data_IF_301470342296
#
_entry.id   IF_301470342296
#
_cell.length_a   1.000
_cell.length_b   1.000
_cell.length_c   1.000
_cell.angle_alpha   90.00
_cell.angle_beta   90.00
_cell.angle_gamma   90.00
#
_symmetry.space_group_name_H-M   'P 1'
#
loop_
_entity.id
_entity.type
_entity.pdbx_description
1 polymer ?
#
# COMPACT_ATOMS: atom_id res chain seq x y z
N UNK A 1 -3.02 11.90 -25.34
CA UNK A 1 -2.57 10.61 -25.42
C UNK A 1 -3.61 9.67 -24.63
N UNK A 2 -3.48 8.71 -25.24
CA UNK A 2 -4.29 7.68 -24.54
C UNK A 2 -3.32 6.66 -23.73
N UNK A 3 -3.34 6.77 -22.42
CA UNK A 3 -2.66 5.88 -21.77
C UNK A 3 -3.37 4.81 -20.89
N UNK A 4 -2.85 3.97 -20.74
CA UNK A 4 -3.03 2.44 -19.74
C UNK A 4 -2.48 2.33 -18.76
N UNK A 5 -2.90 2.85 -17.36
CA UNK A 5 -2.61 2.42 -16.27
C UNK A 5 -2.81 1.12 -15.75
N UNK A 6 -2.01 0.05 -15.71
CA UNK A 6 -2.22 -1.34 -14.94
C UNK A 6 -2.02 -1.59 -14.10
N UNK A 7 -2.93 -1.71 -12.61
CA UNK A 7 -2.54 -1.55 -11.19
C UNK A 7 -3.25 -3.20 -10.77
N UNK A 8 -2.29 -4.07 -9.98
CA UNK A 8 -2.68 -5.27 -9.61
C UNK A 8 -2.19 -4.94 -8.23
N UNK A 9 -2.86 -6.35 -6.97
CA UNK A 9 -2.09 -5.97 -5.84
C UNK A 9 -3.41 -6.10 -4.79
N UNK A 10 -3.36 -5.52 -3.78
CA UNK A 10 -4.24 -5.20 -2.62
C UNK A 10 -5.05 -3.66 -2.74
N UNK A 11 -5.76 -3.05 -1.92
CA UNK A 11 -6.53 -1.70 -2.23
C UNK A 11 -5.47 -0.83 -2.14
N UNK A 12 -4.76 -1.39 -1.15
CA UNK A 12 -3.72 -0.05 -1.02
C UNK A 12 -2.40 -0.06 -1.87
N UNK A 13 -2.45 -1.00 -3.18
CA UNK A 13 -1.65 -0.92 -4.38
C UNK A 13 -2.17 -0.60 -5.47
N UNK A 14 -3.72 -0.74 -5.83
CA UNK A 14 -4.57 -0.16 -6.77
C UNK A 14 -5.08 1.22 -6.28
N UNK A 15 -5.67 1.70 -5.46
CA UNK A 15 -6.68 2.96 -4.64
C UNK A 15 -5.47 4.30 -5.23
N UNK A 16 -4.22 4.05 -5.04
CA UNK A 16 -3.08 5.38 -5.61
C UNK A 16 -3.31 5.41 -6.98
N UNK A 17 -3.28 4.28 -7.36
CA UNK A 17 -3.11 4.51 -9.36
C UNK A 17 -4.03 4.67 -9.83
N UNK A 18 -5.42 4.62 -8.88
CA UNK A 18 -6.61 5.16 -9.32
C UNK A 18 -6.55 6.76 -9.15
N UNK A 19 -5.76 7.33 -8.29
CA UNK A 19 -5.56 8.97 -7.93
C UNK A 19 -4.82 9.32 -9.16
N UNK A 20 -3.71 8.58 -9.39
CA UNK A 20 -2.54 8.72 -10.43
C UNK A 20 -4.01 8.47 -11.31
N UNK A 21 -4.44 8.36 -12.22
CA UNK A 21 -5.54 7.70 -13.59
C UNK A 21 -6.19 9.01 -13.32
N UNK A 22 -6.60 9.87 -12.54
CA UNK A 22 -7.77 10.51 -12.55
C UNK A 22 -6.89 12.38 -12.63
N UNK A 23 -5.74 12.30 -11.88
CA UNK A 23 -5.14 13.36 -12.53
C UNK A 23 -4.50 13.20 -13.97
N UNK A 24 -3.99 11.88 -14.20
CA UNK A 24 -3.78 12.29 -15.95
C UNK A 24 -4.69 12.55 -16.71
N UNK A 25 -6.33 12.43 -16.13
CA UNK A 25 -7.28 12.36 -16.83
C UNK A 25 -7.71 14.33 -16.96
N UNK A 26 -7.75 14.68 -15.57
CA UNK A 26 -7.32 16.01 -15.21
C UNK A 26 -6.68 17.22 -15.82
N UNK A 27 -4.99 16.34 -16.74
CA UNK A 27 -4.83 16.74 -17.32
C UNK A 27 -4.43 16.64 -19.04
N UNK A 28 -5.67 16.16 -19.36
CA UNK A 28 -6.22 15.75 -20.65
C UNK A 28 -6.03 14.65 -21.08
N UNK A 29 -5.77 13.81 -21.00
CA UNK A 29 -5.49 12.81 -20.98
C UNK A 29 -6.70 11.55 -21.19
N UNK A 30 -6.33 10.79 -22.09
CA UNK A 30 -7.57 9.62 -22.34
C UNK A 30 -6.96 8.80 -21.70
N UNK A 31 -7.79 8.13 -20.11
CA UNK A 31 -6.99 7.18 -19.54
C UNK A 31 -8.22 6.09 -19.78
N UNK A 32 -7.55 4.87 -19.33
CA UNK A 32 -7.71 3.38 -19.54
C UNK A 32 -7.46 2.38 -18.13
N UNK A 33 -8.31 2.32 -17.30
CA UNK A 33 -7.63 1.95 -15.48
C UNK A 33 -7.98 0.31 -15.81
N UNK A 34 -6.76 -0.72 -15.86
CA UNK A 34 -7.09 -1.79 -16.30
C UNK A 34 -6.28 -2.78 -15.06
N UNK A 35 -7.73 -2.83 -14.51
CA UNK A 35 -6.89 -4.06 -13.02
C UNK A 35 -7.75 -5.30 -12.70
N UNK A 36 -7.87 -5.63 -11.67
CA UNK A 36 -9.11 -6.76 -11.12
C UNK A 36 -10.54 -6.33 -11.41
N UNK A 37 -11.68 -7.29 -11.66
CA UNK A 37 -12.88 -6.69 -11.45
C UNK A 37 -13.17 -6.59 -10.27
N UNK A 38 -12.91 -6.61 -8.98
CA UNK A 38 -13.13 -6.66 -7.72
C UNK A 38 -12.94 -4.73 -7.46
N UNK A 39 -12.20 -4.15 -8.56
CA UNK A 39 -11.51 -2.49 -8.40
C UNK A 39 -12.31 -1.91 -9.56
N UNK A 40 -13.44 -2.65 -10.27
CA UNK A 40 -14.33 -2.02 -11.39
C UNK A 40 -15.01 -0.50 -10.65
N UNK A 41 -15.81 -0.40 -9.81
CA UNK A 41 -16.61 0.47 -8.89
C UNK A 41 -15.42 1.48 -8.65
N UNK A 42 -14.18 0.95 -7.92
CA UNK A 42 -13.34 1.83 -7.23
C UNK A 42 -12.97 2.97 -8.61
N UNK A 43 -12.54 2.60 -9.62
CA UNK A 43 -12.17 3.36 -11.02
C UNK A 43 -13.68 3.84 -11.71
N UNK A 44 -14.53 3.26 -11.51
CA UNK A 44 -16.15 3.85 -12.50
C UNK A 44 -16.61 4.89 -11.92
N UNK A 45 -17.15 4.85 -10.56
CA UNK A 45 -17.73 5.79 -9.87
C UNK A 45 -16.56 6.85 -9.49
N UNK A 46 -15.34 6.96 -9.78
CA UNK A 46 -14.98 8.30 -10.49
C UNK A 46 -14.46 8.57 -11.54
N UNK A 47 -15.10 8.17 -12.64
CA UNK A 47 -15.00 8.70 -13.97
C UNK A 47 -14.41 8.04 -14.98
N UNK A 48 -13.21 7.03 -14.43
CA UNK A 48 -12.31 6.29 -15.25
C UNK A 48 -12.86 5.24 -16.02
N UNK A 49 -12.82 4.53 -17.25
CA UNK A 49 -12.97 3.95 -18.02
C UNK A 49 -11.91 2.72 -17.66
N UNK A 50 -12.92 1.28 -17.34
CA UNK A 50 -12.10 0.39 -16.11
C UNK A 50 -11.71 -0.53 -17.38
N UNK A 51 -10.76 -1.35 -17.81
CA UNK A 51 -10.78 -2.65 -18.64
C UNK A 51 -10.42 -3.80 -17.31
N UNK A 52 -10.90 -4.64 -17.39
CA UNK A 52 -11.17 -6.17 -16.55
C UNK A 52 -9.71 -6.63 -16.84
N UNK A 53 -8.51 -6.88 -15.84
CA UNK A 53 -7.86 -7.79 -15.85
C UNK A 53 -8.63 -9.18 -15.25
N UNK A 54 -8.19 -10.42 -15.77
CA UNK A 54 -8.15 -11.53 -14.83
C UNK A 54 -6.66 -11.37 -13.53
N UNK A 55 -7.48 -11.92 -12.70
CA UNK A 55 -6.35 -11.96 -11.40
C UNK A 55 -7.45 -12.94 -10.14
N UNK A 56 -5.99 -13.28 -9.41
CA UNK A 56 -6.75 -13.63 -7.72
C UNK A 56 -7.53 -13.26 -7.25
N UNK A 57 -8.54 -13.23 -6.48
CA UNK A 57 -9.60 -12.43 -5.45
C UNK A 57 -8.29 -11.84 -4.56
N UNK A 58 -7.93 -10.84 -3.92
CA UNK A 58 -7.54 -9.91 -3.41
C UNK A 58 -7.00 -10.36 -2.13
N UNK A 59 -8.46 -10.57 -1.44
CA UNK A 59 -8.20 -11.22 -0.02
C UNK A 59 -7.96 -12.42 -0.05
N UNK A 60 -7.50 -13.35 -1.08
CA UNK A 60 -6.75 -14.60 -1.00
C UNK A 60 -5.51 -14.33 -1.38
N UNK A 61 -4.97 -13.34 -1.95
CA UNK A 61 -3.74 -12.94 -1.97
C UNK A 61 -3.29 -12.70 -0.69
N UNK A 62 -3.74 -11.41 0.25
CA UNK A 62 -3.52 -11.11 1.47
C UNK A 62 -3.41 -12.46 2.03
N UNK A 63 -4.70 -13.02 2.16
CA UNK A 63 -4.23 -14.45 3.37
C UNK A 63 -2.52 -15.40 3.06
N UNK A 64 -2.46 -15.36 1.42
CA UNK A 64 -1.64 -15.90 0.95
C UNK A 64 0.12 -15.84 1.82
N UNK A 65 -0.29 -14.38 1.66
CA UNK A 65 1.19 -13.49 2.15
C UNK A 65 0.88 -13.32 3.54
N UNK A 66 0.09 -13.24 4.52
CA UNK A 66 -0.13 -13.94 5.95
C UNK A 66 0.47 -15.18 6.46
N UNK A 67 0.07 -16.15 5.50
CA UNK A 67 0.37 -17.46 5.89
C UNK A 67 1.64 -17.93 5.75
N UNK A 68 1.91 -17.37 4.55
CA UNK A 68 3.68 -17.37 4.31
C UNK A 68 4.78 -16.56 5.06
N UNK A 69 4.14 -15.71 5.69
CA UNK A 69 4.84 -14.83 6.75
C UNK A 69 6.64 -14.41 6.35
N UNK A 70 7.21 -14.54 6.77
CA UNK A 70 8.66 -14.86 6.37
C UNK A 70 9.48 -15.64 5.38
N UNK A 71 8.93 -16.76 5.29
CA UNK A 71 9.10 -18.33 5.10
C UNK A 71 9.08 -18.11 3.29
N UNK A 72 10.67 -17.90 2.57
CA UNK A 72 10.01 -18.07 1.27
C UNK A 72 9.92 -19.44 0.54
N UNK A 73 9.97 -20.25 1.41
CA UNK A 73 9.47 -21.43 0.56
C UNK A 73 7.76 -21.62 0.64
N UNK A 74 7.44 -21.11 1.69
CA UNK A 74 6.22 -20.93 2.32
C UNK A 74 5.38 -19.82 1.25
N UNK A 75 6.00 -19.13 0.77
CA UNK A 75 5.70 -17.93 -0.52
C UNK A 75 5.57 -18.75 -1.87
N UNK A 76 6.62 -19.73 -1.94
CA UNK A 76 6.42 -20.10 -3.30
C UNK A 76 5.23 -21.42 -3.23
N UNK A 77 5.19 -22.27 -2.24
CA UNK A 77 4.09 -22.93 -1.99
C UNK A 77 2.46 -22.39 -1.93
N UNK A 78 2.24 -21.21 -1.57
CA UNK A 78 1.01 -20.21 -2.06
C UNK A 78 0.86 -19.70 -2.49
N UNK A 79 1.73 -18.97 -3.14
CA UNK A 79 1.90 -18.06 -4.58
C UNK A 79 1.60 -18.56 -5.72
N UNK A 80 2.26 -19.36 -5.94
CA UNK A 80 2.71 -20.27 -7.29
C UNK A 80 1.06 -20.44 -7.46
N UNK A 81 0.73 -21.29 -6.89
CA UNK A 81 -1.13 -22.11 -7.70
C UNK A 81 -1.66 -21.03 -7.88
N UNK A 82 -1.65 -20.00 -6.70
CA UNK A 82 -2.87 -19.19 -6.83
C UNK A 82 -2.17 -18.11 -8.24
N UNK A 83 -1.93 -17.74 -8.43
CA UNK A 83 -0.91 -16.85 -9.71
C UNK A 83 -1.18 -17.59 -11.00
N UNK A 84 -0.58 -19.16 -11.25
CA UNK A 84 -0.91 -19.45 -12.06
C UNK A 84 -2.25 -19.46 -13.07
N UNK A 85 -3.07 -19.84 -12.66
CA UNK A 85 -4.31 -19.80 -13.23
C UNK A 85 -4.65 -18.35 -14.42
N UNK A 86 -3.70 -17.72 -13.63
CA UNK A 86 -4.26 -15.80 -14.10
C UNK A 86 -3.55 -15.10 -14.36
N UNK A 87 -1.91 -15.58 -15.00
CA UNK A 87 -0.84 -14.90 -15.29
C UNK A 87 -0.75 -14.92 -17.06
N UNK A 88 -0.86 -16.11 -17.84
CA UNK A 88 -1.31 -16.26 -19.20
C UNK A 88 -2.72 -15.10 -19.58
N UNK A 89 -3.24 -15.77 -18.86
CA UNK A 89 -4.83 -14.50 -19.38
C UNK A 89 -4.97 -12.90 -19.16
N UNK A 90 -4.15 -12.84 -18.01
CA UNK A 90 -4.18 -11.23 -17.30
C UNK A 90 -2.81 -10.78 -18.40
N UNK A 91 -2.11 -11.36 -18.83
CA UNK A 91 -1.47 -10.77 -19.96
C UNK A 91 -1.73 -10.24 -21.39
N UNK A 92 -2.85 -11.24 -21.65
CA UNK A 92 -3.99 -11.44 -23.02
C UNK A 92 -4.66 -10.27 -22.80
N UNK A 93 -5.26 -10.19 -21.32
CA UNK A 93 -5.86 -8.86 -21.24
C UNK A 93 -5.34 -7.84 -21.24
N UNK A 94 -4.10 -7.26 -20.48
CA UNK A 94 -3.34 -6.28 -20.55
C UNK A 94 -2.99 -6.05 -22.10
N UNK A 95 -2.73 -6.80 -23.05
CA UNK A 95 -2.42 -6.84 -24.38
C UNK A 95 -3.18 -5.97 -24.80
N UNK A 96 -5.12 -6.62 -24.73
CA UNK A 96 -6.13 -5.95 -25.04
C UNK A 96 -6.54 -4.55 -24.47
N UNK A 97 -6.36 -4.03 -23.56
CA UNK A 97 -5.94 -2.93 -22.93
C UNK A 97 -5.54 -1.91 -23.34
N UNK A 98 -4.53 -2.20 -23.58
CA UNK A 98 -3.07 -1.57 -24.40
C UNK A 98 -2.89 -1.55 -26.20
N UNK A 99 -3.92 -2.10 -27.16
CA UNK A 99 -4.09 -1.82 -28.40
C UNK A 99 -4.44 -0.21 -28.59
N UNK A 100 -4.16 0.51 -29.10
CA UNK A 100 -4.08 1.51 -29.97
C UNK A 100 -3.61 3.06 -28.60
N UNK A 101 -3.01 2.43 -27.50
CA UNK A 101 -2.76 3.25 -26.64
C UNK A 101 -1.20 4.06 -27.01
N UNK A 102 -0.96 4.86 -26.49
CA UNK A 102 0.25 5.96 -26.73
C UNK A 102 1.14 5.43 -25.58
N UNK A 103 1.37 5.43 -24.34
CA UNK A 103 1.36 4.89 -23.06
C UNK A 103 0.90 4.22 -22.24
N UNK A 104 2.07 3.22 -21.19
CA UNK A 104 1.42 2.69 -20.45
C UNK A 104 2.17 2.92 -19.31
N UNK A 105 0.81 2.96 -17.55
CA UNK A 105 1.87 3.24 -16.46
C UNK A 105 1.54 1.45 -15.67
N UNK A 106 2.55 1.11 -15.22
CA UNK A 106 2.33 -0.12 -14.85
C UNK A 106 2.89 -0.36 -13.27
N UNK A 107 2.13 -1.24 -12.35
CA UNK A 107 2.39 -1.71 -11.25
C UNK A 107 3.59 -3.20 -11.12
N UNK A 108 4.34 -3.08 -10.40
CA UNK A 108 5.60 -3.88 -10.48
C UNK A 108 4.94 -5.55 -10.40
N UNK A 109 4.13 -5.83 -9.65
CA UNK A 109 2.97 -6.74 -8.98
C UNK A 109 2.54 -7.33 -10.04
N UNK A 110 1.94 -6.55 -11.30
CA UNK A 110 1.29 -7.01 -12.37
C UNK A 110 2.12 -7.31 -14.01
N UNK A 111 3.45 -7.84 -14.04
CA UNK A 111 4.32 -7.29 -14.62
C UNK A 111 3.55 -7.65 -16.17
N UNK A 112 2.61 -8.21 -16.34
CA UNK A 112 1.64 -8.17 -17.48
C UNK A 112 1.80 -6.76 -18.19
N UNK A 113 1.31 -5.58 -17.36
CA UNK A 113 1.30 -4.05 -18.09
C UNK A 113 2.76 -4.01 -18.38
N UNK A 114 3.74 -3.96 -17.79
CA UNK A 114 5.19 -4.49 -18.86
C UNK A 114 5.49 -5.33 -19.73
N UNK A 115 5.37 -5.92 -19.73
CA UNK A 115 5.16 -7.23 -20.68
C UNK A 115 4.47 -6.64 -22.06
N UNK A 116 2.80 -6.24 -22.12
CA UNK A 116 2.29 -5.85 -23.00
C UNK A 116 3.32 -4.35 -23.73
N UNK A 117 3.37 -3.89 -23.17
CA UNK A 117 4.44 -2.06 -23.37
C UNK A 117 5.28 -2.96 -23.88
N UNK A 118 6.26 -3.79 -23.62
CA UNK A 118 7.70 -4.19 -24.75
C UNK A 118 6.74 -5.43 -25.38
N UNK A 119 5.82 -6.12 -25.66
CA UNK A 119 5.35 -6.82 -27.03
C UNK A 119 4.52 -6.03 -28.19
N UNK A 120 3.89 -4.55 -27.41
CA UNK A 120 3.84 -3.59 -28.40
C UNK A 120 4.29 -2.41 -28.70
N UNK A 121 5.58 -2.47 -28.46
CA UNK A 121 7.18 -1.65 -28.44
C UNK A 121 6.28 -0.49 -27.70
N UNK A 122 5.17 0.02 -26.83
CA UNK A 122 5.09 1.18 -26.19
C UNK A 122 5.83 2.03 -25.61
N UNK A 123 6.17 3.21 -24.82
CA UNK A 123 6.57 3.72 -23.65
C UNK A 123 5.99 3.07 -22.46
N UNK A 124 6.84 2.84 -21.93
CA UNK A 124 6.17 2.76 -20.31
C UNK A 124 6.77 3.23 -19.06
N UNK A 125 5.99 3.61 -17.93
CA UNK A 125 6.52 4.25 -16.68
C UNK A 125 6.58 2.98 -15.51
N UNK A 126 6.82 2.61 -14.73
CA UNK A 126 6.82 1.75 -13.54
C UNK A 126 6.10 2.89 -12.26
N UNK A 127 5.19 2.35 -11.62
CA UNK A 127 4.46 2.86 -10.20
C UNK A 127 4.68 1.83 -9.17
N UNK A 128 5.14 2.48 -8.39
CA UNK A 128 4.96 1.87 -6.86
C UNK A 128 4.85 2.72 -5.72
N UNK A 129 4.03 2.28 -4.86
CA UNK A 129 3.68 2.99 -3.67
C UNK A 129 4.02 2.57 -2.27
N UNK A 130 4.79 0.93 -2.09
CA UNK A 130 5.92 0.41 -1.49
C UNK A 130 6.82 0.35 -1.76
N UNK A 131 7.95 0.38 -1.24
CA UNK A 131 9.75 0.40 -1.42
C UNK A 131 9.81 -1.44 -1.58
N UNK A 132 8.65 -2.14 -2.24
CA UNK A 132 9.56 -3.32 -2.66
C UNK A 132 10.31 -4.41 -3.56
N UNK A 133 10.23 -2.99 -4.41
CA UNK A 133 10.84 -3.35 -5.72
C UNK A 133 11.90 -2.23 -6.05
N UNK A 134 12.54 -1.14 -5.45
CA UNK A 134 13.40 -0.34 -5.20
C UNK A 134 14.90 -0.85 -5.18
N UNK A 135 16.13 -0.04 -5.75
CA UNK A 135 16.93 -0.27 -5.03
C UNK A 135 17.49 1.03 -4.41
N UNK A 136 17.59 1.25 -3.39
CA UNK A 136 18.19 2.38 -2.36
C UNK A 136 19.01 2.37 -1.78
N UNK A 137 20.08 2.44 -0.96
CA UNK A 137 21.05 3.00 0.13
C UNK A 137 20.68 3.61 1.65
N UNK A 138 19.24 4.20 1.49
CA UNK A 138 18.79 5.23 2.67
C UNK A 138 18.62 4.04 3.69
N UNK A 139 17.27 2.81 2.98
CA UNK A 139 16.48 1.79 3.67
C UNK A 139 16.49 0.60 3.02
N UNK A 140 16.66 -0.74 4.05
CA UNK A 140 16.12 -1.85 3.44
C UNK A 140 15.44 -2.31 2.47
N UNK A 141 15.40 -3.29 1.48
CA UNK A 141 13.95 -3.67 1.16
C UNK A 141 12.85 -4.12 2.16
N UNK A 142 11.76 -3.59 2.16
CA UNK A 142 10.67 -3.49 2.75
C UNK A 142 10.05 -5.35 2.73
N UNK A 143 10.24 -5.60 1.60
CA UNK A 143 10.21 -7.29 1.37
C UNK A 143 10.76 -7.85 2.91
N UNK A 144 12.00 -7.40 3.19
CA UNK A 144 12.24 -7.80 4.85
C UNK A 144 12.02 -7.08 5.77
N UNK A 145 11.61 -6.39 5.54
CA UNK A 145 10.50 -6.01 7.08
C UNK A 145 11.82 -4.59 7.40
N UNK A 146 11.39 -4.83 9.59
CA UNK A 146 11.88 -3.64 9.65
C UNK A 146 14.28 -3.81 9.30
N UNK A 147 15.11 -2.79 9.25
CA UNK A 147 16.69 -3.13 9.15
C UNK A 147 17.07 -4.16 10.22
N UNK A 148 17.82 -4.48 10.28
CA UNK A 148 19.13 -5.15 10.88
C UNK A 148 19.61 -3.85 11.02
N UNK A 149 20.11 -4.37 13.03
CA UNK A 149 21.26 -3.79 13.69
C UNK A 149 22.44 -4.08 12.42
N UNK A 150 22.63 -3.86 11.74
CA UNK A 150 24.17 -4.08 11.15
C UNK A 150 24.49 -2.81 10.55
N UNK A 151 25.87 -2.17 11.15
CA UNK A 151 26.12 -0.60 10.58
C UNK A 151 26.30 -0.72 9.29
N UNK A 152 26.42 0.77 8.58
CA UNK A 152 26.83 1.22 7.26
C UNK A 152 25.42 0.56 6.54
N UNK A 153 25.45 1.24 5.63
CA UNK A 153 24.37 1.09 4.34
C UNK A 153 24.30 -0.03 3.22
N UNK A 154 25.14 -1.41 3.78
CA UNK A 154 25.55 -2.34 3.36
C UNK A 154 24.50 -3.17 3.05
N UNK A 155 23.71 -3.31 4.35
CA UNK A 155 22.31 -4.40 4.26
C UNK A 155 21.52 -3.85 3.56
N UNK A 156 21.53 -2.17 3.61
CA UNK A 156 20.44 -1.67 2.79
C UNK A 156 20.57 -2.11 1.66
N UNK A 157 21.83 -1.85 1.09
CA UNK A 157 22.31 -1.95 -0.92
C UNK A 157 22.00 -3.46 -1.03
N UNK A 158 21.82 -4.76 -0.37
CA UNK A 158 22.18 -6.16 -0.34
C UNK A 158 20.86 -6.80 -0.35
N UNK A 159 20.02 -5.67 0.23
CA UNK A 159 18.82 -6.68 1.34
C UNK A 159 17.85 -6.32 -0.26
N UNK A 160 18.04 -5.02 -1.29
CA UNK A 160 17.23 -5.04 -2.68
C UNK A 160 17.64 -6.37 -3.14
N UNK A 161 18.99 -6.19 -3.91
CA UNK A 161 18.50 -7.31 -5.06
C UNK A 161 18.82 -8.95 -4.74
N UNK A 162 18.77 -9.14 -3.28
CA UNK A 162 18.26 -10.43 -2.38
C UNK A 162 16.83 -10.68 -2.75
N UNK A 163 16.12 -9.60 -2.24
CA UNK A 163 14.22 -9.47 -2.18
C UNK A 163 13.70 -9.95 -4.25
N UNK A 164 14.62 -9.10 -4.48
CA UNK A 164 14.07 -9.41 -6.25
C UNK A 164 14.62 -10.67 -6.36
N UNK A 165 15.66 -11.41 -6.61
CA UNK A 165 15.90 -12.35 -6.58
C UNK A 165 15.48 -13.65 -6.17
N UNK A 166 14.87 -13.80 -4.71
CA UNK A 166 13.96 -14.12 -4.02
C UNK A 166 12.76 -14.14 -4.81
N UNK A 167 12.11 -13.11 -5.05
CA UNK A 167 10.65 -12.84 -5.71
C UNK A 167 10.85 -13.38 -6.87
N UNK A 168 11.66 -13.15 -7.81
CA UNK A 168 11.42 -13.77 -9.10
C UNK A 168 11.80 -15.02 -9.37
N UNK A 169 12.60 -15.55 -8.79
CA UNK A 169 12.65 -17.02 -8.13
C UNK A 169 11.29 -17.83 -8.30
N UNK A 170 10.26 -17.27 -7.87
CA UNK A 170 8.62 -17.51 -7.17
C UNK A 170 8.16 -17.39 -8.30
N UNK A 171 8.37 -16.20 -9.15
CA UNK A 171 7.32 -15.82 -10.26
C UNK A 171 8.14 -16.24 -11.57
N UNK A 172 9.21 -16.39 -11.85
CA UNK A 172 9.90 -16.87 -12.98
C UNK A 172 9.06 -17.61 -13.89
N UNK A 173 8.79 -19.27 -13.00
CA UNK A 173 7.85 -19.71 -14.30
C UNK A 173 6.77 -19.75 -14.65
N UNK A 174 6.03 -18.68 -13.76
CA UNK A 174 4.62 -18.39 -14.46
C UNK A 174 5.42 -17.30 -15.63
N UNK A 175 5.71 -16.33 -15.56
CA UNK A 175 6.04 -15.35 -16.19
C UNK A 175 6.77 -16.07 -17.57
N UNK A 176 7.75 -16.83 -17.51
CA UNK A 176 8.58 -17.86 -18.60
C UNK A 176 7.03 -18.32 -19.45
N UNK A 177 6.17 -18.67 -18.81
CA UNK A 177 5.12 -19.58 -19.62
C UNK A 177 4.18 -18.34 -20.21
N UNK A 178 3.77 -17.42 -19.60
CA UNK A 178 2.99 -15.89 -20.34
C UNK A 178 3.77 -16.15 -21.14
N UNK A 179 5.07 -14.90 -21.07
CA UNK A 179 6.30 -14.97 -22.36
C UNK A 179 6.31 -15.59 -23.42
N UNK A 180 6.66 -17.00 -23.03
CA UNK A 180 6.39 -18.04 -24.54
C UNK A 180 5.28 -17.75 -25.25
N UNK A 181 3.91 -17.90 -24.46
CA UNK A 181 2.77 -17.70 -25.23
C UNK A 181 2.78 -16.29 -25.61
N UNK A 182 2.93 -14.74 -25.44
CA UNK A 182 2.96 -14.03 -25.77
C UNK A 182 4.37 -13.71 -27.10
N UNK A 183 4.81 -14.92 -27.35
CA UNK A 183 6.16 -14.46 -28.24
C UNK A 183 7.43 -13.68 -28.16
N UNK A 184 7.29 -13.70 -26.39
CA UNK A 184 8.01 -12.54 -26.18
C UNK A 184 9.89 -13.21 -25.70
N UNK A 185 10.58 -13.04 -26.00
CA UNK A 185 12.04 -13.40 -25.47
C UNK A 185 12.34 -13.79 -23.88
N UNK A 186 12.64 -14.73 -23.56
CA UNK A 186 12.84 -15.08 -22.36
C UNK A 186 13.84 -14.21 -21.07
N UNK A 187 13.19 -14.42 -19.99
CA UNK A 187 13.87 -13.03 -19.06
C UNK A 187 15.30 -14.01 -18.79
N UNK A 188 16.37 -12.90 -18.68
CA UNK A 188 17.32 -13.48 -17.97
C UNK A 188 17.21 -13.65 -16.18
N UNK A 189 17.51 -15.49 -16.28
CA UNK A 189 17.32 -16.23 -15.30
C UNK A 189 18.05 -14.96 -13.78
N UNK A 190 19.36 -14.44 -14.11
CA UNK A 190 19.68 -14.04 -12.49
C UNK A 190 19.20 -12.60 -12.15
N UNK A 191 18.16 -12.20 -13.28
CA UNK A 191 17.70 -10.54 -13.18
C UNK A 191 16.48 -10.67 -13.35
N UNK A 192 15.41 -11.00 -14.17
CA UNK A 192 14.29 -11.04 -14.19
C UNK A 192 13.95 -9.69 -14.37
N UNK A 193 12.30 -9.32 -14.27
CA UNK A 193 12.20 -8.16 -15.21
C UNK A 193 12.74 -7.11 -14.07
N UNK A 194 12.93 -6.75 -12.71
CA UNK A 194 13.18 -5.62 -12.10
C UNK A 194 14.31 -5.36 -12.26
N UNK A 195 15.26 -6.46 -12.70
CA UNK A 195 17.12 -6.33 -12.57
C UNK A 195 17.25 -5.51 -13.76
N UNK A 196 16.33 -6.14 -15.13
CA UNK A 196 16.47 -5.32 -16.51
C UNK A 196 15.82 -3.35 -16.45
N UNK A 197 14.85 -4.12 -15.75
CA UNK A 197 13.97 -2.37 -15.41
C UNK A 197 15.42 -1.59 -15.15
N UNK A 198 16.29 -2.38 -13.59
CA UNK A 198 16.75 -1.57 -13.45
C UNK A 198 18.34 -0.97 -14.14
N UNK A 199 18.87 -2.57 -14.78
CA UNK A 199 19.84 -2.15 -15.83
C UNK A 199 19.60 -1.11 -16.86
N UNK A 200 18.34 -0.60 -17.38
CA UNK A 200 17.61 0.07 -18.49
C UNK A 200 17.53 1.40 -17.79
N UNK A 201 17.53 1.46 -16.98
CA UNK A 201 17.28 2.71 -15.71
C UNK A 201 15.43 3.22 -16.17
N UNK A 202 14.79 2.26 -16.44
CA UNK A 202 13.53 2.63 -16.62
C UNK A 202 12.64 3.23 -16.07
N UNK A 203 11.84 4.67 -16.49
CA UNK A 203 11.23 5.72 -15.49
C UNK A 203 10.63 4.54 -14.59
N UNK A 204 10.22 5.60 -13.44
CA UNK A 204 9.35 4.97 -12.16
C UNK A 204 9.21 6.15 -11.11
N UNK A 205 7.92 5.95 -11.09
CA UNK A 205 6.90 7.02 -10.21
C UNK A 205 7.03 6.17 -8.54
N UNK A 206 7.05 6.63 -7.53
CA UNK A 206 7.18 6.59 -6.44
C UNK A 206 6.44 7.13 -5.54
N UNK A 207 5.10 7.03 -5.19
CA UNK A 207 3.93 7.15 -4.73
C UNK A 207 3.61 7.15 -3.06
N UNK A 208 5.03 8.10 -2.53
CA UNK A 208 5.18 8.08 -1.05
C UNK A 208 5.84 9.68 -0.93
N UNK A 209 5.55 10.57 -0.21
CA UNK A 209 6.28 11.38 0.54
C UNK A 209 7.77 11.04 0.55
N UNK A 210 8.64 12.01 0.10
CA UNK A 210 9.88 12.32 0.66
C UNK A 210 10.35 12.60 1.85
N UNK A 211 9.62 13.31 2.82
CA UNK A 211 9.55 13.98 3.93
C UNK A 211 9.35 12.64 4.55
N UNK A 212 8.49 11.91 4.21
CA UNK A 212 8.53 9.75 5.28
C UNK A 212 9.46 9.45 4.71
N UNK A 213 9.93 8.88 3.67
CA UNK A 213 10.71 7.96 3.07
C UNK A 213 11.48 8.76 1.99
N UNK A 214 12.68 9.49 2.14
CA UNK A 214 13.63 9.86 1.44
C UNK A 214 14.15 9.03 0.39
N UNK A 215 14.92 9.46 -0.05
CA UNK A 215 15.42 8.31 -1.53
C UNK A 215 16.75 8.84 -1.51
N UNK A 216 17.88 8.33 -1.76
CA UNK A 216 19.55 8.71 -1.99
C UNK A 216 19.46 9.74 -3.20
N UNK A 217 18.80 9.91 -4.08
CA UNK A 217 19.04 11.07 -4.67
C UNK A 217 19.99 10.70 -5.89
N UNK A 218 20.79 9.47 -5.87
CA UNK A 218 21.82 9.07 -6.66
C UNK A 218 21.53 8.42 -8.53
N UNK A 219 20.23 8.18 -8.28
CA UNK A 219 19.30 7.71 -9.84
C UNK A 219 19.48 8.39 -11.02
N UNK A 220 19.64 9.60 -11.12
CA UNK A 220 19.91 10.27 -12.47
C UNK A 220 18.27 10.44 -12.65
N UNK A 221 17.08 10.55 -11.97
CA UNK A 221 16.16 11.33 -12.10
C UNK A 221 14.96 10.35 -12.83
N UNK A 222 15.77 8.69 -13.03
CA UNK A 222 14.51 7.77 -13.52
C UNK A 222 13.59 7.12 -12.85
N UNK A 223 14.03 7.49 -11.34
CA UNK A 223 13.33 7.11 -10.34
C UNK A 223 12.80 8.29 -9.09
N UNK A 224 11.67 8.60 -9.15
CA UNK A 224 10.79 10.51 -8.63
C UNK A 224 10.16 10.04 -7.35
N UNK A 225 10.50 10.10 -6.71
CA UNK A 225 9.75 10.39 -5.11
C UNK A 225 8.46 11.60 -5.58
N UNK A 226 7.31 11.48 -5.80
CA UNK A 226 6.21 12.56 -6.47
C UNK A 226 5.41 12.88 -5.10
N UNK A 227 5.84 12.86 -4.06
CA UNK A 227 4.74 12.41 -2.84
C UNK A 227 3.38 11.40 -3.09
N UNK A 228 2.83 11.26 -1.94
CA UNK A 228 1.58 10.42 -1.88
C UNK A 228 0.54 10.91 -2.83
N UNK A 229 -0.21 9.68 -3.45
CA UNK A 229 -1.66 9.54 -4.50
C UNK A 229 -2.53 9.20 -3.94
N UNK A 230 -2.85 10.11 -2.73
CA UNK A 230 -4.55 9.97 -2.73
C UNK A 230 -5.28 10.71 -3.09
N UNK A 231 -6.16 9.35 -2.72
CA UNK A 231 -7.94 9.14 -3.61
C UNK A 231 -8.72 9.95 -2.44
N UNK A 232 -9.41 10.83 -2.35
CA UNK A 232 -10.44 11.08 -1.42
C UNK A 232 -11.15 10.86 -1.31
N UNK A 233 -12.14 11.02 -0.61
CA UNK A 233 -14.08 9.77 -0.27
C UNK A 233 -14.85 10.37 -1.31
N UNK A 234 -15.51 9.76 -1.83
CA UNK A 234 -16.29 10.96 -2.74
C UNK A 234 -17.68 11.88 -1.57
N UNK A 235 -17.58 12.79 -2.90
CA UNK A 235 -18.33 13.92 -1.94
C UNK A 235 -19.72 13.46 -1.76
N UNK A 236 -20.60 12.29 -2.28
CA UNK A 236 -21.42 12.54 -1.52
C UNK A 236 -21.48 11.55 -0.12
N UNK A 237 -20.28 10.57 0.02
CA UNK A 237 -19.87 10.30 1.14
C UNK A 237 -20.30 10.97 2.62
N UNK A 238 -21.36 10.29 3.33
CA UNK A 238 -21.76 10.54 4.59
C UNK A 238 -21.37 9.50 5.69
N UNK A 239 -20.79 9.83 6.72
CA UNK A 239 -20.89 9.22 8.47
C UNK A 239 -21.78 8.71 8.13
N UNK A 240 -22.26 7.29 8.85
CA UNK A 240 -23.46 6.60 9.70
C UNK A 240 -23.58 7.48 10.52
N UNK A 241 -24.69 7.96 11.40
CA UNK A 241 -24.98 8.77 12.48
C UNK A 241 -24.75 8.38 14.03
N UNK A 242 -24.21 7.07 13.73
CA UNK A 242 -24.05 6.38 15.19
C UNK A 242 -22.43 6.69 15.75
N UNK A 243 -21.54 6.88 14.24
CA UNK A 243 -20.00 6.95 14.33
C UNK A 243 -20.53 8.76 14.48
N UNK A 244 -20.87 9.11 13.65
CA UNK A 244 -20.71 10.79 13.60
C UNK A 244 -21.08 11.51 15.08
N UNK A 245 -21.89 10.56 16.08
CA UNK A 245 -22.50 11.35 17.00
C UNK A 245 -21.65 10.92 18.59
N UNK A 246 -20.38 9.90 18.21
CA UNK A 246 -19.68 9.13 18.68
C UNK A 246 -18.48 10.22 19.01
N UNK A 247 -18.01 10.45 17.42
CA UNK A 247 -17.41 11.22 17.27
C UNK A 247 -17.02 12.64 18.47
N UNK A 248 -18.74 13.40 18.04
CA UNK A 248 -18.58 14.71 18.28
C UNK A 248 -18.95 14.87 20.04
N UNK A 249 -19.20 13.49 20.28
CA UNK A 249 -19.78 13.31 21.77
C UNK A 249 -19.02 13.53 22.88
N UNK A 250 -17.39 14.47 22.76
CA UNK A 250 -16.65 14.88 23.51
C UNK A 250 -15.11 14.35 23.15
N UNK A 251 -14.05 14.05 24.32
CA UNK A 251 -12.64 13.96 23.43
C UNK A 251 -12.54 12.85 22.35
N UNK A 252 -11.62 13.16 21.69
CA UNK A 252 -11.11 12.51 20.32
C UNK A 252 -10.92 11.41 20.96
N UNK A 253 -11.54 10.20 19.82
CA UNK A 253 -11.56 8.54 20.48
C UNK A 253 -10.16 8.48 19.97
N UNK A 254 -9.89 6.72 20.28
CA UNK A 254 -8.77 6.55 19.41
C UNK A 254 -9.34 5.49 18.22
N UNK A 255 -9.08 5.52 17.18
CA UNK A 255 -9.31 4.59 16.06
C UNK A 255 -8.63 3.54 15.73
N UNK A 256 -9.42 2.36 15.77
CA UNK A 256 -8.68 0.93 15.16
C UNK A 256 -9.10 0.38 13.88
N UNK A 257 -7.99 0.62 12.85
CA UNK A 257 -8.33 0.48 11.35
C UNK A 257 -7.39 -0.41 10.91
N UNK A 258 -8.07 -1.91 10.43
CA UNK A 258 -7.35 -2.86 9.74
C UNK A 258 -7.10 -2.89 8.40
N UNK A 259 -8.03 -1.78 7.65
CA UNK A 259 -7.88 -1.90 6.03
C UNK A 259 -8.25 -3.01 5.41
N UNK A 260 -7.61 -3.47 4.63
CA UNK A 260 -8.29 -4.92 3.65
C UNK A 260 -7.70 -5.88 4.69
N UNK A 261 -7.07 -6.08 5.74
CA UNK A 261 -6.51 -6.61 6.44
C UNK A 261 -7.87 -7.44 7.67
N UNK A 262 -8.43 -6.64 7.67
CA UNK A 262 -9.59 -6.66 8.45
C UNK A 262 -10.78 -7.94 8.12
N UNK A 263 -10.60 -7.89 6.73
CA UNK A 263 -11.67 -8.97 6.25
C UNK A 263 -10.75 -10.33 5.85
N UNK A 264 -9.22 -10.63 5.71
CA UNK A 264 -8.94 -12.19 6.04
C UNK A 264 -8.74 -12.07 7.02
N UNK A 265 -8.52 -13.79 7.90
CA UNK A 265 -8.53 -14.11 8.66
C UNK A 265 -9.49 -13.79 10.07
N UNK A 266 -10.67 -13.66 9.81
CA UNK A 266 -11.50 -13.22 10.79
C UNK A 266 -10.70 -13.88 12.23
N UNK A 267 -9.98 -14.76 12.59
CA UNK A 267 -9.80 -15.74 13.93
C UNK A 267 -8.45 -14.16 14.29
N UNK A 268 -7.85 -14.05 13.26
CA UNK A 268 -6.31 -12.62 14.12
C UNK A 268 -7.28 -11.40 13.97
N UNK A 269 -7.56 -10.82 13.05
CA UNK A 269 -8.39 -9.38 13.13
C UNK A 269 -9.11 -9.54 14.13
N UNK A 270 -10.33 -10.46 14.59
CA UNK A 270 -10.98 -10.75 15.78
C UNK A 270 -9.96 -10.48 17.26
N UNK A 271 -9.20 -11.07 17.10
CA UNK A 271 -8.09 -11.11 18.03
C UNK A 271 -7.50 -9.70 18.31
N UNK A 272 -7.21 -8.94 17.39
CA UNK A 272 -6.72 -7.80 17.11
C UNK A 272 -7.75 -6.39 17.89
N UNK A 273 -9.01 -6.27 17.36
CA UNK A 273 -10.19 -5.77 17.75
C UNK A 273 -10.53 -5.94 19.15
N UNK A 274 -10.52 -7.31 20.08
CA UNK A 274 -10.96 -7.50 20.91
C UNK A 274 -9.67 -7.15 22.49
N UNK A 275 -8.29 -7.41 21.61
CA UNK A 275 -7.34 -6.85 22.33
C UNK A 275 -7.35 -5.36 22.65
N UNK A 276 -8.07 -4.24 21.69
CA UNK A 276 -7.75 -3.01 21.39
C UNK A 276 -8.91 -2.66 22.00
N UNK A 277 -10.02 -2.79 22.47
CA UNK A 277 -11.43 -2.36 23.34
C UNK A 277 -10.75 -3.06 24.40
N UNK A 278 -9.88 -4.29 25.18
CA UNK A 278 -9.55 -4.35 26.70
C UNK A 278 -8.39 -3.47 26.42
N UNK A 279 -7.54 -2.77 25.98
CA UNK A 279 -6.66 -2.06 26.22
C UNK A 279 -7.49 -0.52 26.59
N UNK A 280 -8.27 -0.15 25.55
CA UNK A 280 -9.09 1.23 25.54
C UNK A 280 -9.57 0.97 26.75
N UNK A 281 -10.66 -0.21 27.36
CA UNK A 281 -11.14 -0.12 29.06
C UNK A 281 -10.53 0.24 29.91
N UNK A 282 -9.07 -0.61 29.68
CA UNK A 282 -7.62 -0.11 30.59
C UNK A 282 -7.25 1.30 30.97
N UNK A 283 -7.62 1.74 30.07
CA UNK A 283 -7.12 3.22 29.73
C UNK A 283 -8.11 4.18 30.00
N UNK A 284 -9.22 4.11 29.63
CA UNK A 284 -10.58 5.04 30.05
C UNK A 284 -10.56 5.48 28.82
N UNK A 285 -10.23 5.67 27.76
CA UNK A 285 -9.78 5.93 26.36
C UNK A 285 -11.21 5.64 25.75
N UNK A 286 -12.21 6.60 24.80
CA UNK A 286 -12.72 6.44 24.05
C UNK A 286 -12.24 5.96 22.60
N UNK A 287 -12.81 4.78 22.23
CA UNK A 287 -12.73 4.01 20.75
C UNK A 287 -13.59 3.84 19.98
N UNK A 288 -13.36 4.06 18.67
CA UNK A 288 -14.09 3.10 17.19
C UNK A 288 -13.22 2.65 16.83
N UNK A 289 -13.70 0.99 16.82
CA UNK A 289 -13.53 0.15 16.03
C UNK A 289 -13.78 0.10 14.47
N UNK A 290 -13.11 0.22 13.20
CA UNK A 290 -13.44 -0.49 12.27
C UNK A 290 -13.24 -1.64 11.51
N UNK A 291 -14.51 -2.16 11.96
CA UNK A 291 -14.28 -3.99 11.71
C UNK A 291 -15.81 -4.80 10.93
N UNK A 292 -15.45 -5.13 10.03
CA UNK A 292 -16.54 -6.15 9.81
C UNK A 292 -16.94 -7.46 10.83
N UNK A 293 -16.25 -8.14 11.49
CA UNK A 293 -16.25 -9.11 12.23
C UNK A 293 -17.44 -8.89 13.47
N UNK A 294 -18.29 -9.46 13.10
CA UNK A 294 -19.28 -9.86 13.96
C UNK A 294 -19.06 -10.74 15.16
N UNK A 295 -19.74 -10.46 16.62
CA UNK A 295 -19.47 -11.44 17.98
C UNK A 295 -18.59 -11.15 18.32
N UNK A 296 -18.06 -9.17 18.67
CA UNK A 296 -17.60 -8.47 19.69
C UNK A 296 -18.44 -7.84 20.64
N UNK A 297 -19.48 -7.02 20.40
CA UNK A 297 -20.24 -6.44 20.82
C UNK A 297 -20.98 -6.11 22.46
N UNK A 298 -21.06 -7.71 22.21
CA UNK A 298 -21.39 -7.62 23.86
C UNK A 298 -20.68 -7.95 24.68
N UNK A 299 -19.42 -7.31 24.05
CA UNK A 299 -17.90 -7.22 25.31
C UNK A 299 -17.62 -6.54 25.16
N UNK A 300 -18.18 -5.28 24.18
CA UNK A 300 -17.10 -4.32 24.37
C UNK A 300 -17.70 -2.83 25.76
N UNK A 301 -16.22 -2.58 25.90
CA UNK A 301 -16.56 -1.11 26.94
C UNK A 301 -17.65 -0.61 26.22
N UNK A 302 -18.38 0.64 27.28
CA UNK A 302 -18.81 1.72 27.26
C UNK A 302 -18.84 2.65 26.18
N UNK A 303 -17.12 2.81 26.79
CA UNK A 303 -16.38 3.95 25.88
C UNK A 303 -16.43 3.52 24.12
N UNK A 304 -16.20 2.27 23.93
CA UNK A 304 -15.77 1.55 22.48
C UNK A 304 -16.60 1.66 21.55
N UNK A 305 -16.95 1.99 20.52
CA UNK A 305 -17.69 1.75 19.61
C UNK A 305 -17.18 0.97 18.54
N UNK A 306 -18.30 -0.27 18.06
CA UNK A 306 -17.90 -0.83 16.41
C UNK A 306 -18.75 -0.31 15.27
N UNK A 307 -18.09 0.11 14.61
CA UNK A 307 -18.24 0.59 13.14
C UNK A 307 -18.28 -0.54 12.14
N UNK A 308 -18.98 -0.61 11.44
CA UNK A 308 -18.85 -1.59 10.03
C UNK A 308 -17.55 -1.01 9.41
N UNK A 309 -17.09 -1.77 8.15
CA UNK A 309 -16.10 -1.43 7.66
C UNK A 309 -16.59 -0.37 6.39
N UNK A 310 -15.24 0.33 5.03
CA UNK A 310 -16.04 1.62 4.43
C UNK A 310 -15.82 3.29 5.10
N UNK A 311 -15.58 3.10 6.35
CA UNK A 311 -15.45 4.58 6.82
C UNK A 311 -14.07 4.69 5.83
N UNK A 312 -13.52 5.96 5.19
CA UNK A 312 -12.83 6.85 4.74
C UNK A 312 -11.40 7.34 5.76
N UNK A 313 -11.13 6.85 5.76
CA UNK A 313 -9.64 7.15 7.01
C UNK A 313 -9.26 8.73 6.61
N UNK A 314 -9.61 9.28 5.30
CA UNK A 314 -9.21 10.85 5.44
C UNK A 314 -9.85 11.68 6.14
N UNK A 315 -11.57 11.23 6.67
CA UNK A 315 -12.76 11.53 7.24
C UNK A 315 -12.39 11.13 8.55
N UNK A 316 -11.80 10.20 9.03
CA UNK A 316 -11.61 9.42 10.55
C UNK A 316 -10.23 9.77 11.09
N UNK A 317 -9.19 10.11 10.40
CA UNK A 317 -8.29 10.10 10.90
C UNK A 317 -7.88 11.17 11.80
N UNK A 318 -8.41 12.49 10.90
CA UNK A 318 -8.23 13.78 11.30
C UNK A 318 -9.82 14.34 12.79
N UNK A 319 -10.11 13.08 12.62
CA UNK A 319 -11.23 13.52 13.92
C UNK A 319 -10.54 12.61 14.99
N UNK A 320 -9.60 11.91 14.85
CA UNK A 320 -8.93 11.15 16.86
C UNK A 320 -7.75 11.27 17.02
N UNK A 321 -7.21 11.07 18.13
CA UNK A 321 -6.01 11.50 19.04
C UNK A 321 -5.54 10.10 18.67
N UNK A 322 -5.66 9.16 18.22
CA UNK A 322 -4.64 8.42 17.65
C UNK A 322 -5.13 6.95 16.94
N UNK A 323 -4.70 6.75 15.75
CA UNK A 323 -4.35 5.94 14.73
C UNK A 323 -4.05 4.44 15.31
N UNK A 324 -4.76 3.28 15.46
CA UNK A 324 -3.98 2.01 15.81
C UNK A 324 -4.34 1.52 14.51
N UNK A 325 -3.45 0.61 14.09
CA UNK A 325 -3.79 0.29 12.82
C UNK A 325 -2.46 -1.18 12.15
N UNK A 326 -2.38 -1.83 11.39
CA UNK A 326 -1.86 -2.72 10.62
C UNK A 326 -0.28 -2.41 10.22
N UNK A 327 -0.49 -1.00 9.73
CA UNK A 327 1.24 -0.68 8.67
C UNK A 327 1.01 -0.70 7.33
N UNK A 328 0.23 -1.06 6.96
CA UNK A 328 -0.76 -0.76 5.16
C UNK A 328 0.02 0.70 5.17
N UNK A 329 1.05 0.94 3.44
CA UNK A 329 1.23 1.84 3.22
C UNK A 329 0.11 3.23 2.98
N UNK A 330 -1.33 3.10 2.37
CA UNK A 330 -2.15 4.04 2.54
C UNK A 330 -2.38 4.18 3.90
N UNK A 331 -3.30 3.41 4.78
CA UNK A 331 -3.41 3.93 6.12
C UNK A 331 -2.31 4.35 6.55
N UNK A 332 -0.75 4.28 6.72
CA UNK A 332 -0.09 4.84 7.65
C UNK A 332 0.05 6.31 6.72
N UNK A 333 -0.43 6.30 5.15
CA UNK A 333 -0.56 7.69 4.78
C UNK A 333 -1.20 8.56 5.01
N UNK A 334 -2.82 7.89 5.15
CA UNK A 334 -3.75 8.77 5.60
C UNK A 334 -3.60 9.50 7.30
N UNK A 335 -3.05 8.69 8.34
CA UNK A 335 -2.59 8.96 9.73
C UNK A 335 -1.59 10.07 9.51
N UNK A 336 -0.64 9.88 9.02
CA UNK A 336 0.37 10.96 9.06
C UNK A 336 0.13 12.40 7.80
N UNK A 337 -0.77 12.39 6.96
CA UNK A 337 -1.22 13.28 6.48
C UNK A 337 -2.47 14.11 7.39
N UNK A 338 -2.65 13.51 8.08
CA UNK A 338 -3.92 13.76 9.02
C UNK A 338 -3.41 14.22 11.01
N UNK A 339 -1.92 14.13 10.78
CA UNK A 339 -1.11 14.64 11.98
C UNK A 339 -1.73 13.75 13.30
N UNK A 340 -2.35 12.70 12.88
CA UNK A 340 -2.59 11.28 13.41
C UNK A 340 -1.58 10.79 14.35
N UNK A 341 -1.18 11.05 15.46
CA UNK A 341 -0.11 10.06 16.55
C UNK A 341 -0.35 8.46 15.68
N UNK A 342 0.30 7.16 15.63
CA UNK A 342 0.23 6.06 15.10
C UNK A 342 0.52 4.68 15.77
N UNK A 343 -0.32 3.63 16.63
CA UNK A 343 0.52 2.95 16.89
C UNK A 343 0.23 1.67 16.20
N UNK A 344 1.20 1.29 15.14
CA UNK A 344 0.95 -0.01 14.35
C UNK A 344 1.23 -0.89 15.17
N UNK A 345 0.67 -1.99 14.26
CA UNK A 345 0.14 -3.51 14.83
C UNK A 345 0.68 -4.19 13.50
N UNK A 346 2.01 -4.68 13.00
CA UNK A 346 2.20 -5.24 11.93
C UNK A 346 2.02 -6.66 11.67
N UNK A 347 1.54 -7.24 10.89
CA UNK A 347 1.27 -8.83 10.83
C UNK A 347 2.28 -9.34 9.38
N UNK A 348 2.56 -8.33 8.54
CA UNK A 348 3.30 -8.56 7.46
C UNK A 348 4.49 -7.86 7.42
N UNK A 349 5.88 -8.44 6.48
CA UNK A 349 7.36 -7.80 6.37
C UNK A 349 6.60 -6.27 5.86
N UNK A 350 6.19 -5.95 5.11
CA UNK A 350 6.16 -4.60 4.96
C UNK A 350 5.49 -3.31 5.67
N UNK A 351 4.46 -4.04 6.40
CA UNK A 351 3.89 -3.46 7.24
C UNK A 351 5.08 -3.24 8.61
N UNK A 352 5.85 -4.19 8.93
CA UNK A 352 7.00 -3.95 9.72
C UNK A 352 8.05 -2.57 9.42
N UNK A 353 8.26 -2.73 8.45
CA UNK A 353 9.05 -1.35 7.67
C UNK A 353 8.29 -0.29 8.07
N UNK A 354 6.89 -0.25 7.90
CA UNK A 354 6.32 1.07 8.00
C UNK A 354 6.19 1.32 9.69
N UNK A 355 5.67 0.17 10.17
CA UNK A 355 5.72 0.43 11.32
C UNK A 355 7.42 1.28 12.30
N UNK A 356 8.03 0.62 11.39
CA UNK A 356 9.93 1.06 12.06
C UNK A 356 9.55 2.39 11.87
N UNK A 357 9.57 2.86 10.61
CA UNK A 357 9.45 4.19 9.61
C UNK A 357 8.52 5.17 10.50
N UNK A 358 7.40 4.51 10.94
CA UNK A 358 6.27 5.63 11.44
C UNK A 358 7.26 6.29 13.31
N UNK A 359 8.03 4.91 13.65
CA UNK A 359 8.65 5.06 15.25
C UNK A 359 10.20 5.90 14.79
N UNK A 360 10.53 5.67 13.65
CA UNK A 360 11.84 6.39 13.43
C UNK A 360 11.94 8.30 13.11
N UNK A 361 10.29 8.41 12.48
CA UNK A 361 10.01 9.72 12.09
C UNK A 361 9.41 10.25 13.32
N UNK A 362 9.32 9.98 14.59
CA UNK A 362 8.61 10.25 15.98
C UNK A 362 7.25 10.39 15.92
N UNK A 363 6.23 9.71 14.96
CA UNK A 363 4.94 9.89 14.51
C UNK A 363 4.05 8.73 15.70
N UNK A 364 4.89 7.70 15.93
CA UNK A 364 4.48 7.10 17.31
C UNK A 364 5.17 6.26 17.97
N UNK A 365 5.23 5.45 18.91
CA UNK A 365 5.67 4.26 19.41
C UNK A 365 6.52 3.17 18.69
N UNK A 366 7.30 2.62 18.75
CA UNK A 366 7.64 1.30 18.17
C UNK A 366 6.44 0.49 18.16
N UNK A 367 6.87 -0.08 16.63
CA UNK A 367 5.65 -1.41 16.27
C UNK A 367 5.30 -2.57 17.08
N UNK A 368 4.02 -3.07 17.29
CA UNK A 368 4.15 -4.05 18.13
C UNK A 368 3.49 -5.32 17.21
N UNK A 369 4.25 -6.19 16.99
CA UNK A 369 3.81 -7.13 16.17
C UNK A 369 2.78 -7.95 16.96
N UNK A 370 2.01 -8.17 15.48
CA UNK A 370 0.22 -8.72 16.37
C UNK A 370 0.97 -10.42 17.03
N UNK A 371 1.90 -11.20 16.74
CA UNK A 371 1.76 -11.93 17.83
C UNK A 371 3.03 -12.00 19.06
N UNK A 372 3.33 -10.95 19.29
CA UNK A 372 3.59 -10.18 20.90
C UNK A 372 2.60 -9.16 21.09
N UNK A 373 1.59 -9.19 20.86
CA UNK A 373 0.53 -7.94 21.04
C UNK A 373 -0.53 -8.58 22.72
N UNK A 374 -0.44 -8.02 23.33
CA UNK A 374 -1.04 -8.28 24.62
C UNK A 374 -1.97 -6.84 24.65
N UNK A 375 -2.91 -7.01 25.89
CA UNK A 375 -3.65 -5.79 26.20
C UNK A 375 -2.55 -4.28 27.05
N UNK A 376 -1.88 -5.07 27.09
CA UNK A 376 -0.96 -4.41 28.43
C UNK A 376 0.14 -3.44 27.55
N UNK A 377 0.32 -4.00 26.70
CA UNK A 377 1.67 -3.57 25.47
C UNK A 377 0.73 -2.55 24.78
N UNK A 378 -0.45 -2.68 24.08
CA UNK A 378 -1.18 -1.74 23.91
C UNK A 378 -1.74 -0.52 24.02
N UNK A 379 -2.12 -0.74 25.39
CA UNK A 379 -2.48 -0.34 26.34
C UNK A 379 -1.58 1.16 26.57
N UNK A 380 -0.18 0.45 27.11
CA UNK A 380 0.90 1.69 26.88
C UNK A 380 1.52 2.19 25.73
N UNK A 381 1.32 1.62 24.64
CA UNK A 381 1.64 2.40 23.70
C UNK A 381 0.68 3.33 23.19
N UNK A 382 -0.60 2.82 23.23
CA UNK A 382 -2.02 4.01 22.86
C UNK A 382 -1.87 4.96 24.16
N UNK A 383 -1.48 4.81 25.12
CA UNK A 383 -1.12 6.26 26.08
C UNK A 383 -0.27 7.04 25.91
N UNK A 384 0.78 6.43 25.24
CA UNK A 384 2.00 6.55 25.04
C UNK A 384 1.94 7.81 23.79
N UNK A 385 1.51 7.49 22.74
CA UNK A 385 0.64 8.27 21.52
C UNK A 385 -0.08 9.42 21.76
N UNK A 386 -0.63 9.04 22.96
CA UNK A 386 -2.07 9.98 23.14
C UNK A 386 -1.65 10.82 23.80
N UNK A 387 -0.35 11.02 24.61
CA UNK A 387 -0.01 11.72 25.92
C UNK A 387 1.27 12.97 25.81
N UNK A 388 2.32 11.38 24.63
CA UNK A 388 3.29 12.56 24.74
C UNK A 388 3.65 13.64 23.72
N UNK A 389 3.64 14.80 24.04
CA UNK A 389 4.01 15.90 23.04
C UNK A 389 4.41 15.88 21.98
N UNK A 390 5.91 15.58 22.24
CA UNK A 390 7.37 15.33 20.97
C UNK A 390 5.99 14.56 19.84
N UNK A 391 5.72 13.43 19.97
CA UNK A 391 4.89 12.33 19.13
C UNK A 391 3.98 13.39 18.36
N UNK A 392 3.21 14.09 19.06
CA UNK A 392 2.06 14.95 18.33
C UNK A 392 2.68 16.24 17.57
N UNK A 393 3.61 16.78 18.18
CA UNK A 393 4.38 17.54 17.60
C UNK A 393 5.52 17.50 15.87
N UNK A 394 5.68 16.03 16.30
CA UNK A 394 5.92 15.56 14.86
C UNK A 394 5.26 15.24 13.76
N UNK A 395 3.82 14.81 14.49
CA UNK A 395 2.80 14.50 13.44
C UNK A 395 2.44 15.28 13.00
N UNK A 396 2.23 16.54 13.70
CA UNK A 396 1.89 18.04 13.00
C UNK A 396 2.73 18.57 12.02
N UNK A 397 4.16 18.48 12.28
CA UNK A 397 5.43 18.86 11.55
C UNK A 397 5.25 17.94 9.79
N UNK A 398 4.61 16.62 9.98
CA UNK A 398 4.92 15.50 8.90
C UNK A 398 3.58 16.18 8.28
N UNK A 399 2.54 16.26 8.66
CA UNK A 399 0.91 16.87 7.68
C UNK A 399 1.32 17.52 7.35
N UNK A 400 2.13 18.83 8.19
CA UNK A 400 2.16 20.09 7.11
C UNK A 400 2.85 19.82 5.94
N UNK A 401 4.26 19.01 6.04
CA UNK A 401 4.75 18.86 4.75
C UNK A 401 4.13 18.33 3.67
N UNK A 402 3.45 16.92 3.98
CA UNK A 402 2.23 16.31 3.49
C UNK A 402 1.22 16.80 2.56
N UNK A 403 0.72 17.83 3.26
CA UNK A 403 -0.12 18.73 2.72
C UNK A 403 0.47 19.82 1.66
N UNK A 404 1.76 20.37 1.67
CA UNK A 404 1.97 21.17 1.12
C UNK A 404 2.59 20.25 -0.77
N UNK A 405 2.40 19.08 0.15
CA UNK A 405 2.40 18.17 -1.46
C UNK A 405 1.33 18.08 -2.57
N UNK A 406 1.51 18.53 -3.62
CA UNK A 406 0.60 17.73 -4.81
C UNK A 406 1.39 16.59 -5.60
N UNK A 407 1.09 15.15 -4.85
CA UNK A 407 1.87 14.36 -5.25
C UNK A 407 1.58 13.38 -6.82
N UNK A 408 0.12 13.50 -6.81
CA UNK A 408 -0.23 13.19 -7.98
C UNK A 408 0.14 14.27 -9.16
N UNK A 409 -0.37 15.95 -8.86
CA UNK A 409 0.55 16.58 -9.79
C UNK A 409 1.88 16.16 -10.49
N UNK A 410 2.55 16.03 -9.54
CA UNK A 410 4.10 15.77 -9.48
C UNK A 410 4.50 14.77 -10.34
N UNK A 411 3.82 13.63 -10.34
CA UNK A 411 3.71 12.20 -10.85
C UNK A 411 3.40 12.46 -12.33
N UNK A 412 1.99 13.27 -12.53
CA UNK A 412 1.67 13.42 -13.89
C UNK A 412 2.87 14.00 -14.96
N UNK A 413 3.13 15.21 -14.11
CA UNK A 413 4.64 16.12 -14.79
C UNK A 413 5.20 15.33 -15.22
N UNK A 414 5.88 14.53 -14.25
CA UNK A 414 6.93 13.38 -14.56
C UNK A 414 7.09 12.45 -15.32
N UNK A 415 5.69 11.84 -15.72
CA UNK A 415 5.40 10.72 -16.45
C UNK A 415 5.53 11.42 -17.64
N UNK A 416 4.45 12.44 -18.20
CA UNK A 416 5.27 13.37 -19.21
C UNK A 416 6.21 13.52 -19.97
N UNK A 417 7.39 13.72 -18.81
CA UNK A 417 8.45 14.80 -19.20
C UNK A 417 9.43 13.02 -19.93
N UNK A 418 9.13 11.95 -19.03
CA UNK A 418 9.74 10.57 -19.65
C UNK A 418 8.83 9.85 -21.32
N UNK A 419 7.59 10.58 -21.37
CA UNK A 419 6.72 9.82 -22.48
C UNK A 419 6.68 11.28 -23.76
N UNK A 420 6.64 12.25 -23.60
CA UNK A 420 6.57 13.20 -24.19
C UNK A 420 8.00 13.67 -25.08
N UNK A 421 8.89 13.29 -24.54
CA UNK A 421 10.09 13.21 -25.82
C UNK A 421 10.30 12.00 -26.78
#
# INVERSE_FOLDING_TARGET
MKIVVTAAGSRGDVQPCVALGLGLKRAGHEVTFASWEPYRHLAESRGLTFHPIVGPDPDRLVEALVAAGRNPLGYAKRFRPLLRPHVGRGLRDCLAACEGADAVIYTPLGFAGFMAAEHLGLPSVGSVVTPLFIRDSGFPSAVLGRPLPLPGDLYNRVSHPAAEQLYWRIVEPLVADARREAGLAPMPRLRGPLGEIHRQMRPFLLGWSPHVLPTDGRRGGWMQATGYWFLDREEAWRPQEKLRRFVEAGEPPVALGLGSMGRTRASEAGRIVWLTAKALGRVGLRGVLVSDHEGTDASLPENVVRIPGGVPYDWLFSRVSVAVHHGGVGTTAEALRAGTPCVVVPVVPDQEFWGWRVHTLGAGPAPIPHKKLTAEKLSSAILRAATDPEIRRRCELLSSKIAAEDGVARAVEAFERHVGK
#
